data_IF_059390625367
#
_entry.id   IF_059390625367
#
_cell.length_a   1.000
_cell.length_b   1.000
_cell.length_c   1.000
_cell.angle_alpha   90.00
_cell.angle_beta   90.00
_cell.angle_gamma   90.00
#
_symmetry.space_group_name_H-M   'P 1'
#
loop_
_entity.id
_entity.type
_entity.pdbx_description
1 polymer ?
#
# COMPACT_ATOMS: atom_id res chain seq x y z
N UNK A 1 6.18 20.50 -5.02
CA UNK A 1 5.55 20.50 -6.58
C UNK A 1 6.39 19.94 -7.25
N UNK A 2 6.27 19.08 -8.05
CA UNK A 2 7.07 18.55 -8.85
C UNK A 2 6.72 18.48 -9.95
N UNK A 3 7.46 18.63 -11.12
CA UNK A 3 7.77 18.46 -12.45
C UNK A 3 7.01 16.94 -13.00
N UNK A 4 6.50 16.24 -13.25
CA UNK A 4 6.21 15.32 -13.88
C UNK A 4 7.04 14.58 -14.67
N UNK A 5 7.99 15.17 -15.63
CA UNK A 5 8.73 14.76 -17.18
C UNK A 5 10.33 15.12 -15.90
N UNK A 6 10.10 15.57 -15.04
CA UNK A 6 11.35 15.59 -14.64
C UNK A 6 12.03 14.29 -12.96
N UNK A 7 11.22 14.26 -12.83
CA UNK A 7 10.96 12.95 -11.79
C UNK A 7 10.66 11.66 -12.18
N UNK A 8 10.71 10.50 -11.47
CA UNK A 8 10.06 9.33 -11.26
C UNK A 8 9.85 9.22 -10.11
N UNK A 9 8.44 8.88 -9.54
CA UNK A 9 7.68 8.63 -8.04
C UNK A 9 7.72 7.14 -8.19
N UNK A 10 8.05 6.22 -6.72
CA UNK A 10 7.73 5.01 -6.77
C UNK A 10 7.80 4.85 -5.69
N UNK A 11 6.62 3.70 -5.32
CA UNK A 11 6.51 2.99 -3.49
C UNK A 11 7.47 2.07 -3.34
N UNK A 12 7.91 2.25 -2.25
CA UNK A 12 9.18 1.53 -1.56
C UNK A 12 8.80 0.84 -0.32
N UNK A 13 8.79 -0.71 -0.14
CA UNK A 13 8.71 -1.18 1.21
C UNK A 13 9.95 -1.15 2.70
N UNK A 14 9.45 -0.16 3.75
CA UNK A 14 10.57 -0.82 4.73
C UNK A 14 11.39 -2.18 4.74
N UNK A 15 12.90 -1.97 4.85
CA UNK A 15 13.68 -2.97 4.86
C UNK A 15 13.25 -3.85 3.59
N UNK A 16 12.56 -3.68 2.45
CA UNK A 16 12.45 -4.30 1.07
C UNK A 16 11.84 -5.71 1.67
N UNK A 17 10.85 -5.89 2.60
CA UNK A 17 9.92 -6.76 3.21
C UNK A 17 8.53 -6.38 3.44
N UNK A 18 7.44 -7.04 3.19
CA UNK A 18 6.35 -7.06 3.47
C UNK A 18 5.84 -6.80 4.94
N UNK A 19 6.74 -7.30 5.61
CA UNK A 19 6.38 -6.46 7.55
C UNK A 19 8.29 -6.21 7.57
N UNK A 20 8.28 -4.99 8.35
CA UNK A 20 9.63 -4.34 8.82
C UNK A 20 9.07 -2.61 8.64
N UNK A 21 9.48 -1.98 9.79
CA UNK A 21 9.36 -0.35 10.03
C UNK A 21 10.79 0.08 9.53
N UNK A 22 10.68 1.28 8.69
CA UNK A 22 12.02 1.88 8.46
C UNK A 22 11.92 3.36 8.59
N UNK A 23 12.45 4.20 8.81
CA UNK A 23 12.67 5.95 8.85
C UNK A 23 12.46 6.09 7.40
N UNK A 24 11.14 6.75 6.93
CA UNK A 24 11.35 7.20 5.51
C UNK A 24 12.59 8.43 5.08
N UNK A 25 13.60 8.75 6.18
CA UNK A 25 14.39 9.94 5.64
C UNK A 25 15.80 7.92 5.59
N UNK A 26 15.48 6.84 5.93
CA UNK A 26 16.34 6.06 5.70
C UNK A 26 16.47 5.48 3.92
N UNK A 27 14.90 5.22 3.90
CA UNK A 27 14.69 4.89 2.38
C UNK A 27 14.98 5.73 1.46
N UNK A 28 14.39 6.98 1.89
CA UNK A 28 15.09 8.20 0.82
C UNK A 28 16.57 7.92 0.66
N UNK A 29 17.43 7.93 1.72
CA UNK A 29 18.89 7.77 1.16
C UNK A 29 19.02 6.39 0.45
N UNK A 30 18.49 5.66 0.91
CA UNK A 30 19.37 3.82 0.46
C UNK A 30 18.67 3.72 -1.20
N UNK A 31 17.83 4.51 -1.24
CA UNK A 31 17.27 4.41 -2.85
C UNK A 31 17.90 5.60 -3.50
N UNK A 32 18.49 6.56 -3.09
CA UNK A 32 18.97 7.99 -3.51
C UNK A 32 18.13 8.59 -4.28
N UNK A 33 16.64 9.21 -3.35
CA UNK A 33 15.58 9.67 -3.71
C UNK A 33 16.29 11.42 -3.08
N UNK A 34 15.85 12.38 -3.96
CA UNK A 34 16.42 13.35 -3.44
C UNK A 34 14.90 14.13 -2.90
N UNK A 35 13.55 13.50 -3.01
CA UNK A 35 12.69 13.88 -1.72
C UNK A 35 11.93 12.51 -1.27
N UNK A 36 11.09 12.11 -0.62
CA UNK A 36 10.46 11.48 0.20
C UNK A 36 9.15 11.85 1.15
N UNK A 37 8.46 11.48 1.12
CA UNK A 37 6.78 11.14 1.82
C UNK A 37 6.87 10.12 2.70
N UNK A 38 6.01 9.65 3.73
CA UNK A 38 5.90 8.33 4.41
C UNK A 38 4.34 8.31 3.34
N UNK A 39 4.22 6.42 3.06
CA UNK A 39 3.03 5.71 2.51
C UNK A 39 1.61 5.97 3.10
N UNK A 40 1.77 4.41 2.91
CA UNK A 40 0.26 3.86 3.28
C UNK A 40 0.34 3.90 4.85
N UNK A 41 -0.80 3.53 4.96
CA UNK A 41 -1.16 3.06 6.41
C UNK A 41 -0.24 1.32 6.90
N UNK A 42 -0.30 1.08 8.29
CA UNK A 42 0.41 -0.14 8.36
C UNK A 42 0.09 -0.72 9.91
N UNK A 43 0.51 -1.10 10.16
CA UNK A 43 0.30 -2.25 11.63
C UNK A 43 0.93 -1.11 12.45
N UNK A 44 1.23 -0.93 13.17
CA UNK A 44 2.33 0.15 13.93
C UNK A 44 1.78 -0.03 15.34
N UNK A 45 3.05 -1.50 15.17
CA UNK A 45 2.50 -2.25 17.10
C UNK A 45 3.75 -2.60 17.27
N UNK A 46 4.45 -3.41 18.47
CA UNK A 46 5.71 -3.76 19.03
C UNK A 46 5.70 -5.41 18.46
N UNK A 47 4.70 -6.46 17.57
CA UNK A 47 4.85 -7.54 17.49
C UNK A 47 5.74 -8.22 16.27
N UNK A 48 5.63 -9.07 15.82
CA UNK A 48 6.50 -9.54 14.60
C UNK A 48 5.89 -9.13 13.25
N UNK A 49 4.77 -8.60 13.36
CA UNK A 49 3.88 -8.40 12.26
C UNK A 49 3.90 -7.10 11.59
N UNK A 50 4.77 -6.09 13.02
CA UNK A 50 4.99 -4.60 12.81
C UNK A 50 5.33 -4.24 11.28
N UNK A 51 4.82 -3.57 10.98
CA UNK A 51 5.35 -2.62 9.53
C UNK A 51 4.11 -3.14 8.33
N UNK A 52 3.28 -4.45 8.58
CA UNK A 52 2.28 -4.78 7.73
C UNK A 52 1.34 -4.16 7.56
N UNK A 53 1.19 -4.00 6.05
CA UNK A 53 0.31 -2.77 5.20
C UNK A 53 -1.20 -3.11 5.77
N UNK A 54 -1.96 -1.96 5.64
CA UNK A 54 -3.06 -2.12 6.51
C UNK A 54 -4.12 -0.99 5.00
N UNK A 55 -4.12 -1.79 4.24
CA UNK A 55 -4.87 -1.64 2.84
C UNK A 55 -4.16 -2.29 1.51
N UNK A 56 -4.83 -1.46 0.53
CA UNK A 56 -3.95 -1.95 -1.13
C UNK A 56 -2.49 -1.70 -0.59
N UNK A 57 -1.74 -2.47 -1.38
CA UNK A 57 -0.27 -1.98 -1.53
C UNK A 57 -0.01 -3.09 -3.00
N UNK A 58 0.73 -2.69 -3.66
CA UNK A 58 1.04 -2.98 -5.06
C UNK A 58 2.51 -2.10 -5.03
N UNK A 59 3.33 -3.22 -5.49
CA UNK A 59 4.72 -2.34 -5.60
C UNK A 59 5.59 -3.34 -7.09
N UNK A 60 5.94 -2.62 -7.85
CA UNK A 60 6.42 -3.42 -9.22
C UNK A 60 5.61 -4.19 -9.87
N UNK A 61 4.39 -3.37 -9.72
CA UNK A 61 3.46 -4.19 -10.67
C UNK A 61 2.95 -6.09 -9.54
N UNK A 62 3.64 -5.73 -8.31
CA UNK A 62 3.39 -7.37 -7.46
C UNK A 62 2.48 -6.81 -6.01
N UNK A 63 1.33 -7.21 -6.72
CA UNK A 63 0.02 -7.41 -5.37
C UNK A 63 0.88 -8.04 -3.95
N UNK A 64 0.87 -6.82 -2.86
CA UNK A 64 1.44 -6.83 -1.41
C UNK A 64 0.44 -7.57 -0.46
N UNK A 65 -0.51 -6.33 -0.54
CA UNK A 65 -1.51 -6.35 0.63
C UNK A 65 -2.70 -6.64 -0.06
N UNK A 66 -4.01 -6.91 0.07
CA UNK A 66 -5.55 -6.65 -0.67
C UNK A 66 -5.86 -5.21 0.37
N UNK A 67 -7.21 -5.01 -0.57
CA UNK A 67 -7.60 -3.88 -0.34
C UNK A 67 -8.56 -3.67 0.85
N UNK A 68 -8.90 -2.70 1.46
CA UNK A 68 -10.00 -2.77 3.12
C UNK A 68 -11.07 -1.63 2.50
N UNK A 69 -12.24 -1.82 2.70
CA UNK A 69 -13.15 -1.07 3.03
C UNK A 69 -13.33 -0.33 1.48
N UNK A 70 -12.85 -0.42 0.22
CA UNK A 70 -13.30 0.00 -0.70
C UNK A 70 -12.35 1.47 -0.36
N UNK A 71 -11.46 1.61 0.06
CA UNK A 71 -10.95 2.63 0.17
C UNK A 71 -9.93 3.42 -0.93
N UNK A 72 -9.68 4.74 -1.06
CA UNK A 72 -9.21 5.63 -1.86
C UNK A 72 -7.61 5.25 -2.03
N UNK A 73 -7.27 4.92 -3.54
CA UNK A 73 -5.62 4.23 -3.42
C UNK A 73 -5.08 5.79 -4.26
N UNK A 74 -4.09 5.61 -4.17
CA UNK A 74 -3.07 6.43 -5.07
C UNK A 74 -2.88 5.26 -5.85
N UNK A 75 -2.78 5.70 -7.60
CA UNK A 75 -2.20 4.78 -8.87
C UNK A 75 -1.13 5.34 -9.04
N UNK A 76 0.46 5.10 -9.28
CA UNK A 76 1.28 5.81 -9.80
C UNK A 76 1.84 4.82 -11.43
N UNK A 77 1.82 5.56 -12.28
CA UNK A 77 2.49 5.11 -13.43
C UNK A 77 3.71 6.31 -13.91
N UNK A 78 4.66 5.32 -14.51
CA UNK A 78 5.71 5.94 -14.79
C UNK A 78 5.89 6.14 -16.67
N UNK A 79 5.02 6.18 -17.57
CA UNK A 79 5.32 5.59 -18.65
C UNK A 79 6.56 6.65 -19.75
N UNK A 80 7.19 5.93 -20.23
CA UNK A 80 8.19 6.66 -21.06
C UNK A 80 9.17 7.34 -19.33
N UNK A 81 8.68 8.82 -20.18
CA UNK A 81 9.91 9.77 -19.61
C UNK A 81 8.69 10.43 -18.65
N UNK A 82 7.84 10.39 -18.24
CA UNK A 82 6.45 11.06 -17.27
C UNK A 82 6.14 10.15 -16.50
N UNK A 83 5.68 10.91 -15.09
CA UNK A 83 5.39 10.30 -13.95
C UNK A 83 3.75 10.38 -14.10
N UNK A 84 3.17 9.88 -13.79
CA UNK A 84 1.14 10.14 -13.35
C UNK A 84 1.25 9.70 -12.16
N UNK A 85 0.02 10.36 -11.82
CA UNK A 85 -0.66 9.75 -10.48
C UNK A 85 -2.12 9.89 -10.59
N UNK A 86 -2.82 9.21 -10.20
CA UNK A 86 -4.40 9.02 -10.42
C UNK A 86 -4.58 8.48 -9.15
N UNK A 87 -5.79 8.97 -8.35
CA UNK A 87 -6.86 8.66 -7.09
C UNK A 87 -7.71 7.74 -7.71
N UNK A 88 -8.13 6.89 -6.86
CA UNK A 88 -9.52 5.99 -6.99
C UNK A 88 -9.97 4.53 -5.62
N UNK A 89 -11.07 4.92 -5.96
CA UNK A 89 -11.02 3.72 -4.61
C UNK A 89 -11.44 2.50 -5.19
N UNK A 90 -10.73 1.56 -4.74
CA UNK A 90 -10.33 0.16 -5.03
C UNK A 90 -10.46 -0.97 -4.42
N UNK A 91 -11.50 -2.06 -4.80
CA UNK A 91 -10.90 -3.39 -4.31
C UNK A 91 -10.30 -4.57 -4.93
N UNK A 92 -9.19 -5.23 -4.21
CA UNK A 92 -9.08 -6.01 -5.32
C UNK A 92 -8.37 -6.87 -4.01
N UNK A 93 -8.27 -8.14 -4.31
CA UNK A 93 -7.30 -9.24 -3.63
C UNK A 93 -6.74 -10.64 -4.73
N UNK A 94 -6.56 -11.52 -3.98
CA UNK A 94 -6.31 -12.54 -4.84
C UNK A 94 -7.07 -13.63 -4.77
N UNK A 95 -6.68 -14.78 -5.97
CA UNK A 95 -7.38 -16.01 -5.35
C UNK A 95 -6.70 -17.25 -6.00
N UNK A 96 -6.97 -18.52 -5.99
CA UNK A 96 -6.77 -19.56 -6.52
C UNK A 96 -7.46 -20.49 -7.42
N UNK A 97 -7.57 -20.83 -8.09
CA UNK A 97 -8.04 -22.40 -9.17
C UNK A 97 -7.32 -23.52 -8.78
N UNK A 98 -8.50 -24.42 -8.06
CA UNK A 98 -8.25 -25.60 -7.95
C UNK A 98 -9.13 -26.40 -8.06
N UNK A 99 -8.67 -27.98 -8.65
CA UNK A 99 -9.92 -28.43 -9.09
C UNK A 99 -11.61 -28.08 -9.79
N UNK A 100 -11.22 -26.91 -10.74
CA UNK A 100 -12.65 -26.29 -10.94
C UNK A 100 -13.03 -25.19 -10.23
N UNK A 101 -12.69 -25.49 -8.82
CA UNK A 101 -13.18 -24.29 -8.17
C UNK A 101 -11.94 -23.62 -7.92
N UNK A 102 -12.49 -22.03 -7.46
CA UNK A 102 -11.92 -20.49 -7.28
C UNK A 102 -11.89 -20.45 -5.75
N UNK A 103 -11.15 -20.13 -5.15
CA UNK A 103 -11.02 -19.29 -3.96
C UNK A 103 -10.36 -18.68 -3.75
N UNK A 104 -10.66 -17.45 -3.09
CA UNK A 104 -10.27 -16.12 -2.89
C UNK A 104 -9.47 -15.96 -1.40
N UNK A 105 -8.48 -15.57 -1.40
CA UNK A 105 -7.44 -15.12 -0.06
C UNK A 105 -8.61 -14.40 0.77
N UNK A 106 -8.38 -14.72 1.93
CA UNK A 106 -9.44 -13.51 2.84
C UNK A 106 -7.85 -12.58 3.04
N UNK A 107 -6.77 -12.60 2.95
CA UNK A 107 -5.46 -11.75 2.55
C UNK A 107 -4.32 -12.06 1.96
N UNK A 108 -3.40 -11.21 1.99
CA UNK A 108 -1.42 -10.97 1.39
C UNK A 108 -0.39 -11.00 2.36
N UNK A 109 0.28 -11.80 3.07
CA UNK A 109 1.34 -11.33 3.24
C UNK A 109 1.42 -10.54 4.80
N UNK A 110 -0.01 -11.30 5.36
CA UNK A 110 -0.44 -10.79 6.85
C UNK A 110 -0.74 -11.80 7.94
N UNK A 111 -0.49 -11.66 8.82
CA UNK A 111 -0.90 -12.29 10.00
C UNK A 111 -2.14 -13.03 9.94
N UNK A 112 -1.98 -14.00 9.92
CA UNK A 112 -3.08 -15.42 9.55
C UNK A 112 -4.05 -15.59 11.14
N UNK A 113 -4.72 -15.20 11.30
CA UNK A 113 -5.68 -15.05 12.25
C UNK A 113 -6.75 -16.73 12.36
N UNK A 114 -8.05 -16.58 13.23
CA UNK A 114 -8.72 -17.40 13.11
C UNK A 114 -9.84 -17.70 11.89
N UNK A 115 -10.27 -18.58 11.22
CA UNK A 115 -10.64 -19.12 9.70
C UNK A 115 -10.08 -18.05 9.00
N UNK A 116 -9.18 -17.96 8.15
CA UNK A 116 -8.37 -17.13 7.28
C UNK A 116 -7.71 -18.16 6.07
N UNK A 117 -7.67 -17.58 5.20
CA UNK A 117 -7.12 -18.58 3.92
C UNK A 117 -5.83 -16.92 3.30
N UNK A 118 -4.70 -17.01 4.18
CA UNK A 118 -3.90 -16.44 3.45
C UNK A 118 -3.01 -16.97 2.51
N UNK A 119 -2.12 -15.87 1.55
CA UNK A 119 -1.22 -15.66 0.66
C UNK A 119 -0.11 -15.30 1.21
N UNK A 120 1.06 -16.02 1.16
CA UNK A 120 2.29 -16.03 1.25
C UNK A 120 2.95 -15.75 0.10
N UNK A 121 3.72 -14.69 -0.46
CA UNK A 121 4.35 -14.77 -1.58
C UNK A 121 6.17 -14.44 -0.68
N UNK A 122 7.31 -14.44 -1.77
CA UNK A 122 8.55 -14.48 -1.66
C UNK A 122 8.49 -12.90 -1.04
N UNK A 123 7.78 -11.82 -1.10
CA UNK A 123 8.22 -10.65 -1.05
C UNK A 123 8.00 -10.63 0.67
N UNK A 124 6.95 -11.32 1.19
CA UNK A 124 6.74 -11.15 2.33
C UNK A 124 7.75 -12.04 3.56
N UNK A 125 8.82 -12.68 2.79
CA UNK A 125 9.88 -13.03 4.00
C UNK A 125 10.46 -14.45 3.56
N UNK A 126 11.12 -15.31 4.47
CA UNK A 126 12.03 -16.54 3.88
C UNK A 126 10.71 -17.44 4.43
N UNK A 127 10.35 -17.16 5.36
CA UNK A 127 8.93 -17.96 5.88
C UNK A 127 7.85 -17.24 6.39
N UNK A 128 6.60 -18.03 6.26
CA UNK A 128 5.56 -17.61 6.59
C UNK A 128 5.03 -17.04 7.88
N UNK A 129 6.03 -17.24 8.91
CA UNK A 129 5.76 -16.93 10.18
C UNK A 129 4.86 -17.62 11.09
N UNK A 130 4.07 -18.33 10.31
CA UNK A 130 2.27 -19.05 10.71
C UNK A 130 3.23 -19.85 12.43
N UNK A 131 2.11 -19.64 13.09
CA UNK A 131 2.31 -20.73 14.31
C UNK A 131 1.84 -22.21 14.01
N UNK A 132 2.29 -23.29 14.39
CA UNK A 132 1.45 -24.62 14.25
C UNK A 132 0.46 -24.80 14.27
N UNK A 133 -0.80 -24.30 13.95
CA UNK A 133 -1.74 -24.27 13.74
C UNK A 133 -2.56 -24.31 12.55
N UNK A 134 -3.26 -25.80 11.80
CA UNK A 134 -4.12 -25.33 10.66
C UNK A 134 -2.88 -25.88 9.17
N UNK A 135 -3.42 -25.79 8.26
CA UNK A 135 -2.94 -26.12 7.23
C UNK A 135 -2.05 -25.24 6.58
N UNK A 136 -0.70 -25.71 5.75
CA UNK A 136 0.12 -24.62 4.45
C UNK A 136 0.40 -25.55 3.81
N UNK A 137 0.20 -24.95 2.39
CA UNK A 137 -0.05 -26.12 0.96
C UNK A 137 0.88 -24.94 0.66
N UNK A 138 2.58 -26.04 0.22
CA UNK A 138 3.60 -25.37 -0.59
C UNK A 138 3.37 -25.01 -1.82
N UNK A 139 3.47 -24.12 -2.90
CA UNK A 139 3.35 -24.73 -3.90
C UNK A 139 4.29 -24.04 -4.74
N UNK A 140 5.16 -24.68 -6.10
CA UNK A 140 6.13 -24.39 -6.75
C UNK A 140 5.89 -24.39 -8.44
N UNK A 141 5.88 -23.43 -9.04
CA UNK A 141 5.50 -23.50 -10.65
C UNK A 141 4.11 -24.08 -10.74
N UNK A 142 3.32 -23.56 -9.83
CA UNK A 142 2.08 -23.64 -10.11
C UNK A 142 1.64 -25.38 -9.83
N UNK A 143 2.57 -25.69 -9.06
CA UNK A 143 1.83 -27.10 -8.43
C UNK A 143 2.43 -27.38 -7.30
N UNK A 144 1.27 -27.84 -6.26
CA UNK A 144 1.41 -28.22 -4.77
C UNK A 144 2.97 -29.43 -4.98
N UNK A 145 3.58 -29.08 -3.71
CA UNK A 145 5.11 -29.72 -3.68
C UNK A 145 5.01 -30.36 -2.51
N UNK A 146 4.36 -29.64 -1.29
CA UNK A 146 4.34 -29.87 -0.04
C UNK A 146 2.80 -29.87 0.58
N UNK A 147 2.24 -30.52 1.29
CA UNK A 147 1.20 -30.26 2.53
C UNK A 147 1.98 -30.56 4.00
N UNK A 148 1.36 -29.19 4.98
CA UNK A 148 1.69 -29.20 5.77
C UNK A 148 0.64 -28.87 6.99
N UNK A 149 0.69 -30.43 7.78
CA UNK A 149 -0.28 -29.70 8.79
C UNK A 149 0.06 -29.92 9.99
N UNK A 150 -0.50 -28.75 10.64
CA UNK A 150 0.15 -28.33 12.13
C UNK A 150 1.54 -28.08 12.45
N UNK A 151 2.13 -27.92 11.37
CA UNK A 151 3.54 -26.99 11.51
C UNK A 151 3.06 -25.55 10.81
N UNK A 152 3.63 -24.83 11.18
CA UNK A 152 3.73 -23.31 10.61
C UNK A 152 5.16 -22.95 10.22
N UNK A 153 5.40 -21.54 9.67
CA UNK A 153 6.41 -21.06 9.06
C UNK A 153 7.38 -22.34 8.17
N UNK A 154 6.12 -22.39 7.38
CA UNK A 154 7.29 -23.17 6.28
C UNK A 154 7.95 -22.41 5.32
N UNK A 155 9.00 -22.67 4.84
CA UNK A 155 9.62 -21.33 3.65
C UNK A 155 8.85 -21.38 2.51
N UNK A 156 8.69 -19.79 2.43
CA UNK A 156 8.03 -19.42 0.62
C UNK A 156 9.57 -19.63 -0.57
N UNK A 157 9.35 -20.88 -1.32
CA UNK A 157 9.50 -20.63 -2.52
C UNK A 157 9.57 -19.31 -3.11
N UNK A 158 10.80 -19.19 -3.95
CA UNK A 158 11.23 -18.08 -5.06
C UNK A 158 10.33 -18.01 -6.25
N UNK A 159 10.33 -19.29 -6.66
CA UNK A 159 9.00 -19.39 -7.83
C UNK A 159 7.74 -20.26 -7.65
N UNK A 160 7.23 -19.63 -6.46
CA UNK A 160 6.25 -20.01 -5.54
C UNK A 160 5.44 -18.89 -4.62
N UNK A 161 4.63 -19.38 -3.87
CA UNK A 161 4.00 -19.13 -2.90
C UNK A 161 3.68 -20.62 -1.52
N UNK A 162 3.08 -19.90 -0.38
CA UNK A 162 2.28 -20.72 0.61
C UNK A 162 1.19 -20.29 0.35
N UNK A 163 -0.31 -21.40 0.56
CA UNK A 163 -1.37 -21.44 1.13
C UNK A 163 -1.30 -21.57 2.61
N UNK A 164 -1.98 -20.49 2.96
CA UNK A 164 -1.69 -20.73 4.30
C UNK A 164 -3.55 -20.72 5.13
N UNK A 165 -3.75 -21.45 5.85
CA UNK A 165 -5.24 -21.88 5.80
C UNK A 165 -5.71 -22.51 7.35
N UNK A 166 -6.54 -21.55 8.17
CA UNK A 166 -7.60 -21.76 9.69
C UNK A 166 -8.64 -21.99 9.17
N UNK A 167 -9.58 -22.57 9.99
CA UNK A 167 -11.00 -22.89 10.34
C UNK A 167 -11.38 -23.50 9.13
N UNK A 168 -12.66 -23.25 8.91
CA UNK A 168 -13.19 -24.14 7.50
C UNK A 168 -12.60 -24.02 6.28
N UNK A 169 -11.57 -23.11 5.92
CA UNK A 169 -10.41 -22.93 4.93
C UNK A 169 -9.59 -23.78 4.74
N UNK A 170 -8.88 -24.12 6.27
CA UNK A 170 -8.32 -25.32 6.14
C UNK A 170 -8.64 -26.69 5.87
N UNK A 171 -10.22 -27.10 6.12
CA UNK A 171 -11.17 -28.06 5.95
C UNK A 171 -11.17 -28.27 4.43
N UNK A 172 -11.71 -26.87 3.76
CA UNK A 172 -11.78 -27.02 2.13
C UNK A 172 -10.70 -27.08 1.56
N UNK A 173 -9.35 -26.70 2.18
CA UNK A 173 -7.93 -27.03 1.50
C UNK A 173 -7.44 -28.28 1.31
N UNK A 174 -7.37 -28.83 2.71
CA UNK A 174 -7.59 -30.42 3.05
C UNK A 174 -8.09 -31.35 1.89
N UNK A 175 -9.48 -30.71 1.34
CA UNK A 175 -10.09 -32.25 0.53
C UNK A 175 -9.72 -31.72 -0.75
N UNK A 176 -9.00 -30.53 -1.30
CA UNK A 176 -8.78 -30.07 -2.55
C UNK A 176 -7.30 -30.33 -2.94
N UNK A 177 -6.52 -29.94 -1.98
CA UNK A 177 -4.80 -30.45 -1.90
C UNK A 177 -4.08 -31.29 -2.34
N UNK A 178 -3.69 -31.86 -3.16
CA UNK A 178 -2.93 -32.80 -3.79
C UNK A 178 -1.33 -32.89 -4.07
N UNK A 179 -0.39 -33.35 -3.80
CA UNK A 179 0.97 -33.32 -4.37
C UNK A 179 0.97 -33.51 -5.75
N UNK A 180 1.54 -32.17 -6.63
CA UNK A 180 1.77 -32.93 -8.27
C UNK A 180 0.88 -31.99 -8.61
N UNK A 181 -0.42 -31.64 -7.66
CA UNK A 181 -1.87 -30.75 -8.60
C UNK A 181 -1.69 -29.32 -8.67
N UNK A 182 -1.67 -29.19 -9.98
CA UNK A 182 -1.77 -27.67 -10.02
C UNK A 182 -2.63 -26.87 -9.75
N UNK A 183 -2.49 -25.25 -9.53
CA UNK A 183 -2.97 -24.43 -9.29
C UNK A 183 -3.11 -23.27 -9.93
N UNK A 184 -3.91 -22.77 -10.40
CA UNK A 184 -3.73 -21.28 -10.80
C UNK A 184 -4.01 -20.27 -10.28
N UNK A 185 -3.05 -19.28 -10.25
CA UNK A 185 -3.20 -18.26 -9.09
C UNK A 185 -3.55 -16.79 -9.77
N UNK A 186 -5.03 -16.47 -9.53
CA UNK A 186 -5.72 -15.16 -9.78
C UNK A 186 -5.22 -13.80 -9.36
N UNK A 187 -6.02 -12.69 -10.06
CA UNK A 187 -6.12 -11.16 -9.08
C UNK A 187 -7.28 -11.05 -9.34
N UNK A 188 -8.00 -10.33 -8.93
CA UNK A 188 -9.13 -10.26 -8.96
C UNK A 188 -9.34 -8.59 -8.65
N UNK A 189 -10.15 -7.70 -9.19
CA UNK A 189 -10.62 -6.42 -8.64
C UNK A 189 -12.42 -6.78 -8.70
N UNK A 190 -12.82 -5.85 -8.20
CA UNK A 190 -14.27 -6.12 -7.98
C UNK A 190 -14.18 -4.36 -7.81
N UNK A 191 -14.90 -4.22 -9.20
CA UNK A 191 -15.95 -2.56 -9.42
C UNK A 191 -16.88 -2.64 -8.31
N UNK A 192 -17.30 -1.90 -7.31
CA UNK A 192 -17.74 -1.96 -6.47
C UNK A 192 -19.09 -1.16 -7.14
N UNK A 193 -20.60 -2.11 -7.91
CA UNK A 193 -21.16 -1.40 -8.00
C UNK A 193 -22.59 -1.86 -7.89
N UNK A 194 -22.98 -1.25 -6.85
CA UNK A 194 -24.27 -0.82 -6.18
C UNK A 194 -25.10 -0.93 -8.07
N UNK A 195 -26.46 -1.76 -8.11
CA UNK A 195 -27.18 -2.20 -9.40
C UNK A 195 -27.28 -1.19 -10.41
N UNK A 196 -26.51 -0.23 -10.85
CA UNK A 196 -26.41 0.57 -11.82
C UNK A 196 -24.93 0.03 -12.59
N UNK A 197 -25.06 -0.47 -13.98
CA UNK A 197 -23.99 -0.25 -15.28
C UNK A 197 -22.86 0.26 -15.03
N UNK A 198 -21.68 0.35 -14.94
CA UNK A 198 -20.53 0.45 -15.04
C UNK A 198 -20.65 1.97 -14.53
N UNK A 199 -19.77 2.71 -13.05
CA UNK A 199 -19.64 3.66 -12.72
C UNK A 199 -19.05 4.64 -13.42
N UNK A 200 -18.86 5.88 -13.43
CA UNK A 200 -18.00 6.53 -13.59
C UNK A 200 -16.13 6.16 -12.53
N UNK A 201 -16.75 5.88 -11.70
CA UNK A 201 -15.42 5.52 -10.73
C UNK A 201 -15.29 3.87 -10.89
N UNK A 202 -15.93 3.07 -11.46
CA UNK A 202 -15.42 1.42 -11.88
C UNK A 202 -14.52 1.67 -13.30
N UNK A 203 -14.66 2.79 -14.09
CA UNK A 203 -14.24 2.97 -15.39
C UNK A 203 -12.60 3.79 -15.14
N UNK A 204 -12.18 4.67 -14.32
CA UNK A 204 -11.78 5.47 -13.26
C UNK A 204 -10.55 4.53 -13.05
N UNK A 205 -11.41 3.95 -12.26
CA UNK A 205 -10.19 2.77 -11.65
C UNK A 205 -9.62 1.33 -12.78
N UNK A 206 -10.49 0.57 -13.49
CA UNK A 206 -9.92 -0.01 -13.95
C UNK A 206 -9.10 0.68 -15.13
N UNK A 207 -8.63 2.31 -15.76
CA UNK A 207 -7.85 2.40 -16.56
C UNK A 207 -6.09 2.68 -16.14
N UNK A 208 -6.54 3.42 -14.55
CA UNK A 208 -5.65 3.95 -13.27
C UNK A 208 -4.87 2.66 -13.03
N UNK A 209 -5.38 1.36 -12.83
CA UNK A 209 -5.20 0.18 -12.52
C UNK A 209 -4.25 -0.63 -13.39
N UNK A 210 -4.33 -0.45 -14.88
CA UNK A 210 -4.15 -1.38 -15.75
C UNK A 210 -2.72 -0.43 -16.25
N UNK A 211 -2.51 0.39 -15.54
CA UNK A 211 -1.11 1.01 -16.38
C UNK A 211 -0.43 1.39 -15.30
N UNK A 212 -0.72 1.26 -13.99
CA UNK A 212 -0.50 1.47 -12.41
C UNK A 212 1.17 0.42 -12.06
N UNK A 213 2.20 1.13 -12.06
CA UNK A 213 3.25 0.13 -11.54
C UNK A 213 3.43 0.18 -10.01
N UNK A 214 2.97 1.26 -9.10
CA UNK A 214 2.31 1.20 -7.72
C UNK A 214 0.74 1.81 -7.31
N UNK A 215 0.92 0.61 -6.35
CA UNK A 215 -0.14 1.43 -5.87
C UNK A 215 -0.12 1.55 -4.29
N UNK A 216 -0.61 2.54 -3.55
CA UNK A 216 -0.38 2.57 -2.23
C UNK A 216 -2.15 3.07 -1.30
N UNK A 217 -2.54 2.42 -0.52
CA UNK A 217 -4.05 2.70 0.08
C UNK A 217 -3.78 4.40 0.69
N UNK A 218 -4.93 5.10 0.56
CA UNK A 218 -4.91 6.32 1.70
C UNK A 218 -6.06 6.30 2.32
N UNK A 219 -6.16 7.12 3.33
CA UNK A 219 -7.94 7.35 3.66
C UNK A 219 -7.68 8.97 3.71
N UNK A 220 -8.17 9.89 2.91
CA UNK A 220 -9.37 9.58 2.39
C UNK A 220 -9.03 10.79 0.72
N UNK A 221 -9.91 10.42 0.50
CA UNK A 221 -9.90 11.69 -1.20
C UNK A 221 -10.14 13.11 -0.48
N UNK A 222 -9.24 13.30 -0.93
CA UNK A 222 -9.38 15.06 -0.39
C UNK A 222 -10.28 15.95 -1.06
N UNK A 223 -9.74 16.12 -2.22
CA UNK A 223 -10.09 16.64 -3.82
C UNK A 223 -10.06 15.99 -4.64
N UNK A 224 -11.42 16.16 -5.77
CA UNK A 224 -11.60 15.89 -6.85
C UNK A 224 -12.18 16.71 -8.06
N UNK A 225 -11.73 17.23 -9.14
CA UNK A 225 -11.79 17.94 -10.10
C UNK A 225 -12.40 19.41 -9.85
N UNK A 226 -11.35 19.71 -8.74
CA UNK A 226 -11.57 21.06 -8.02
C UNK A 226 -12.60 21.12 -7.41
N UNK A 227 -12.92 20.12 -6.63
CA UNK A 227 -13.66 20.36 -5.64
C UNK A 227 -13.72 19.35 -4.53
N UNK A 228 -13.89 19.73 -3.18
CA UNK A 228 -13.77 19.22 -1.65
C UNK A 228 -14.94 17.96 -2.11
N UNK A 229 -13.88 16.85 -2.12
CA UNK A 229 -14.72 15.79 -1.90
C UNK A 229 -13.92 14.49 -1.02
N UNK A 230 -14.62 15.07 0.21
CA UNK A 230 -14.31 13.96 1.74
C UNK A 230 -14.87 12.66 1.57
N UNK A 231 -14.36 11.74 1.69
CA UNK A 231 -14.94 10.43 1.19
C UNK A 231 -14.51 9.57 2.55
N UNK A 232 -14.03 9.97 3.44
CA UNK A 232 -13.73 9.04 4.93
C UNK A 232 -14.54 8.39 5.49
N UNK A 233 -16.06 8.99 5.43
CA UNK A 233 -17.25 8.01 6.25
C UNK A 233 -17.80 6.87 5.66
N UNK A 234 -17.51 6.93 4.31
CA UNK A 234 -17.60 5.63 3.01
C UNK A 234 -16.24 4.60 3.50
N UNK A 235 -15.06 5.35 3.50
CA UNK A 235 -13.41 4.68 3.63
C UNK A 235 -13.68 3.61 5.38
N UNK A 236 -14.68 4.68 5.89
CA UNK A 236 -15.29 3.56 7.51
C UNK A 236 -13.67 4.15 8.00
N UNK A 237 -13.33 4.94 8.52
CA UNK A 237 -12.65 6.30 9.20
C UNK A 237 -13.32 6.99 10.54
N UNK A 238 -12.45 6.82 11.39
CA UNK A 238 -13.15 6.88 12.65
C UNK A 238 -13.42 8.36 12.74
N UNK A 239 -14.41 9.20 13.20
CA UNK A 239 -14.90 10.69 13.07
C UNK A 239 -13.58 11.50 13.89
N UNK A 240 -12.69 10.74 14.94
CA UNK A 240 -11.62 11.41 15.22
C UNK A 240 -10.31 11.78 14.59
N UNK A 241 -10.20 10.85 13.29
CA UNK A 241 -9.17 10.67 12.49
C UNK A 241 -9.53 11.91 11.60
N UNK A 242 -10.53 11.88 11.31
CA UNK A 242 -11.06 13.09 10.34
C UNK A 242 -11.27 14.25 10.54
N UNK A 243 -12.27 14.33 12.43
CA UNK A 243 -12.64 15.99 12.40
C UNK A 243 -11.37 16.51 13.67
N UNK A 244 -10.70 15.67 14.03
CA UNK A 244 -9.17 16.32 14.85
C UNK A 244 -8.49 16.98 14.11
N UNK A 245 -7.95 18.16 14.71
CA UNK A 245 -5.96 18.59 13.95
C UNK A 245 -5.23 17.72 14.27
N UNK A 246 -4.41 17.31 13.45
CA UNK A 246 -3.58 15.75 13.03
C UNK A 246 -2.13 16.37 12.34
N UNK A 247 -0.67 16.40 12.55
CA UNK A 247 -0.44 16.10 11.35
C UNK A 247 -0.50 15.51 10.46
N UNK A 248 -0.50 15.45 9.02
CA UNK A 248 -0.88 15.04 7.76
C UNK A 248 0.10 14.67 6.90
N UNK A 249 0.05 13.74 5.92
CA UNK A 249 0.79 13.82 4.81
C UNK A 249 -0.22 13.51 4.11
N UNK A 250 -0.17 13.93 2.50
CA UNK A 250 -1.10 13.79 1.40
C UNK A 250 -0.40 14.36 0.29
N UNK A 251 -0.85 14.08 -0.88
CA UNK A 251 0.07 13.37 -2.64
C UNK A 251 -1.08 14.02 -2.93
N UNK A 252 -0.89 14.93 -4.09
CA UNK A 252 -1.97 16.12 -4.74
C UNK A 252 -1.23 16.19 -6.29
N UNK A 253 -2.42 16.48 -7.19
CA UNK A 253 -2.05 16.74 -8.58
C UNK A 253 -2.65 17.90 -9.01
N UNK A 254 -2.15 18.94 -9.42
CA UNK A 254 -2.94 19.44 -10.27
C UNK A 254 -3.43 19.77 -11.67
N UNK A 255 -4.06 20.87 -12.20
CA UNK A 255 -4.75 20.60 -13.37
C UNK A 255 -3.84 20.77 -14.97
N UNK A 256 -2.71 21.00 -14.52
CA UNK A 256 -1.42 20.99 -15.27
C UNK A 256 -0.63 19.62 -15.10
N UNK A 257 -1.14 18.67 -14.39
CA UNK A 257 -0.53 17.49 -14.10
C UNK A 257 0.78 17.49 -12.94
N UNK A 258 1.02 18.83 -12.76
CA UNK A 258 2.18 18.45 -11.52
C UNK A 258 1.73 18.38 -10.13
N UNK A 259 3.14 17.45 -9.82
CA UNK A 259 2.43 16.85 -8.57
C UNK A 259 3.14 17.88 -7.26
N UNK A 260 1.68 17.71 -6.10
CA UNK A 260 2.25 17.79 -4.95
C UNK A 260 2.82 16.75 -3.85
N UNK A 261 4.04 17.07 -2.68
CA UNK A 261 4.36 16.34 -2.01
C UNK A 261 3.91 17.41 -0.80
N UNK A 262 2.67 17.17 0.35
CA UNK A 262 2.19 17.91 1.21
C UNK A 262 2.69 17.23 2.83
N UNK A 263 3.41 17.82 3.24
CA UNK A 263 3.70 17.07 5.09
C UNK A 263 3.23 18.36 6.12
N UNK A 264 2.40 18.38 6.81
CA UNK A 264 1.66 19.46 7.78
C UNK A 264 2.07 18.71 9.32
N UNK A 265 2.68 19.36 9.90
CA UNK A 265 3.02 18.97 11.64
C UNK A 265 2.27 19.49 12.00
N UNK A 266 2.00 18.78 13.59
CA UNK A 266 0.80 18.71 14.34
C UNK A 266 1.49 18.68 15.69
N UNK A 267 0.84 18.56 16.82
CA UNK A 267 0.29 18.25 17.78
C UNK A 267 1.97 19.02 19.01
N UNK A 268 1.97 20.16 18.19
CA UNK A 268 3.37 21.21 19.00
C UNK A 268 2.55 22.34 19.24
N UNK A 269 1.67 22.81 20.15
CA UNK A 269 1.26 24.02 20.78
C UNK A 269 2.24 25.47 20.53
N UNK A 270 1.88 26.41 20.02
CA UNK A 270 2.71 27.19 19.86
C UNK A 270 3.66 27.49 18.54
N UNK A 271 3.67 26.08 17.49
CA UNK A 271 4.31 26.13 16.58
C UNK A 271 3.32 25.21 15.26
N UNK A 272 3.03 24.23 15.36
CA UNK A 272 1.80 23.49 14.67
C UNK A 272 0.99 22.76 15.46
N UNK A 273 -0.48 22.90 15.29
CA UNK A 273 -1.37 22.24 15.68
C UNK A 273 -1.93 21.09 14.67
N UNK A 274 -1.51 21.10 13.29
CA UNK A 274 -2.14 20.24 12.47
C UNK A 274 -3.08 20.63 11.52
N UNK A 275 -4.22 19.58 11.43
CA UNK A 275 -5.13 19.98 10.39
C UNK A 275 -5.98 19.20 10.60
N UNK A 276 -7.30 19.46 10.42
CA UNK A 276 -8.81 18.25 10.11
C UNK A 276 -8.58 18.08 8.71
N UNK A 277 -8.93 16.40 8.32
CA UNK A 277 -9.09 16.46 6.52
C UNK A 277 -9.96 17.59 6.01
N UNK A 278 -10.94 18.40 6.91
CA UNK A 278 -11.43 19.36 5.83
C UNK A 278 -10.70 20.90 5.31
N UNK A 279 -9.54 21.02 6.57
CA UNK A 279 -8.49 22.42 6.71
C UNK A 279 -7.69 21.49 5.73
N UNK A 280 -7.02 20.52 5.67
CA UNK A 280 -5.98 20.22 4.83
C UNK A 280 -6.76 20.76 2.74
N UNK A 281 -7.98 20.06 3.07
CA UNK A 281 -8.91 19.93 1.36
C UNK A 281 -8.82 21.74 1.17
N UNK A 282 -9.23 22.65 2.37
CA UNK A 282 -9.22 23.70 1.64
C UNK A 282 -8.54 24.62 1.22
N UNK A 283 -7.13 24.40 2.28
CA UNK A 283 -5.79 24.92 1.91
C UNK A 283 -5.39 24.31 0.54
N UNK A 284 -5.63 22.82 -0.23
CA UNK A 284 -5.09 22.27 -1.02
C UNK A 284 -5.94 22.89 -2.22
N UNK A 285 -7.48 23.14 -2.47
CA UNK A 285 -8.11 23.98 -3.04
C UNK A 285 -7.73 25.64 -3.35
N UNK A 286 -7.07 26.32 -2.15
CA UNK A 286 -7.12 27.59 -2.11
C UNK A 286 -5.45 27.44 -3.29
N UNK A 287 -4.70 26.58 -3.07
CA UNK A 287 -3.37 27.10 -3.95
C UNK A 287 -3.20 25.97 -4.93
N UNK A 288 -4.61 25.64 -5.65
CA UNK A 288 -4.89 25.40 -6.99
C UNK A 288 -4.72 24.15 -7.17
N UNK A 289 -4.71 22.78 -6.33
CA UNK A 289 -4.66 21.64 -6.50
C UNK A 289 -6.66 21.00 -7.73
N UNK A 290 -6.03 20.15 -8.00
CA UNK A 290 -7.16 19.51 -8.50
C UNK A 290 -7.81 18.23 -7.65
N UNK A 291 -6.71 17.54 -7.82
CA UNK A 291 -6.70 16.06 -7.42
C UNK A 291 -5.87 15.98 -5.62
N UNK A 292 -6.78 15.41 -4.56
CA UNK A 292 -5.56 15.39 -3.63
C UNK A 292 -6.04 13.89 -3.02
N UNK A 293 -5.41 13.52 -2.01
CA UNK A 293 -5.62 11.94 -1.23
C UNK A 293 -4.60 12.50 0.20
N UNK A 294 -4.88 11.94 1.29
CA UNK A 294 -4.84 11.74 2.44
C UNK A 294 -4.15 10.60 2.92
N UNK A 295 -2.84 10.57 2.74
CA UNK A 295 -1.61 9.30 3.60
C UNK A 295 -1.65 9.20 5.03
N UNK A 296 -1.29 8.12 5.11
CA UNK A 296 -0.77 7.77 6.94
C UNK A 296 -0.74 9.32 7.61
N UNK A 297 -0.92 9.77 8.79
CA UNK A 297 -0.22 11.03 9.36
C UNK A 297 -0.09 11.04 10.67
N UNK A 298 -0.15 11.39 11.58
CA UNK A 298 0.29 11.73 12.70
C UNK A 298 1.90 11.37 13.21
N UNK A 299 2.34 10.67 14.18
CA UNK A 299 3.55 10.56 14.24
C UNK A 299 4.40 10.25 12.62
N UNK A 300 4.05 9.43 12.13
CA UNK A 300 4.39 8.82 10.90
C UNK A 300 4.69 10.20 9.44
N UNK A 301 4.09 11.35 10.01
CA UNK A 301 4.16 12.41 8.73
C UNK A 301 5.59 13.11 8.87
N UNK A 302 6.12 12.51 7.55
CA UNK A 302 7.67 12.86 7.67
C UNK A 302 7.98 13.11 6.23
N UNK A 303 8.62 14.27 5.82
CA UNK A 303 8.74 14.58 4.30
C UNK A 303 10.42 14.69 4.84
N UNK A 304 11.18 14.14 3.82
CA UNK A 304 12.83 13.76 3.16
C UNK A 304 12.61 14.92 2.20
N UNK A 305 13.86 15.70 2.08
CA UNK A 305 14.45 16.63 1.13
C UNK A 305 15.93 17.16 1.13
N UNK A 306 16.28 16.72 0.35
CA UNK A 306 18.02 16.83 -0.17
C UNK A 306 18.57 16.77 1.04
N UNK A 307 18.70 15.48 1.09
CA UNK A 307 19.79 14.57 2.54
C UNK A 307 18.92 15.06 4.05
N UNK A 308 18.15 15.56 3.71
CA UNK A 308 17.15 16.03 5.54
C UNK A 308 15.69 15.52 5.63
N UNK A 309 15.53 15.57 6.85
CA UNK A 309 14.15 15.78 7.47
C UNK A 309 14.02 17.21 7.42
N UNK A 310 12.81 18.04 6.56
CA UNK A 310 12.69 19.30 6.74
C UNK A 310 11.16 19.62 7.29
N UNK A 311 10.33 18.65 7.92
CA UNK A 311 10.06 18.80 8.66
C UNK A 311 9.84 18.46 10.27
N UNK A 312 8.52 18.91 11.33
CA UNK A 312 9.32 18.42 12.67
C UNK A 312 8.07 17.31 13.11
N UNK A 313 8.44 16.10 13.05
CA UNK A 313 7.97 14.59 13.45
C UNK A 313 6.99 14.57 14.95
N UNK A 314 6.14 14.23 14.79
CA UNK A 314 4.98 14.66 15.71
C UNK A 314 5.63 13.65 17.31
N UNK A 315 6.41 12.02 16.90
CA UNK A 315 6.44 11.92 18.07
C UNK A 315 8.09 11.83 19.29
N UNK A 316 7.52 11.83 20.59
CA UNK A 316 8.73 12.40 21.16
C UNK A 316 9.80 11.29 20.68
N UNK A 317 10.34 10.46 20.31
CA UNK A 317 11.34 9.60 19.91
C UNK A 317 11.91 10.47 18.45
N UNK A 318 11.27 11.20 17.70
CA UNK A 318 11.51 11.98 16.77
C UNK A 318 10.93 10.92 15.34
N UNK A 319 11.67 11.21 14.73
CA UNK A 319 11.30 10.09 12.88
C UNK A 319 10.45 8.97 13.19
N UNK A 320 9.42 8.53 12.86
CA UNK A 320 8.78 7.12 12.94
C UNK A 320 9.11 6.13 12.09
N UNK A 321 9.18 5.48 12.63
CA UNK A 321 9.83 4.28 11.36
C UNK A 321 8.30 3.70 11.05
N UNK A 322 8.13 3.48 9.37
CA UNK A 322 6.93 3.07 8.72
C UNK A 322 7.16 1.87 8.03
N UNK A 323 5.82 1.52 7.38
CA UNK A 323 5.60 0.58 6.59
C UNK A 323 6.16 0.97 5.26
N UNK A 324 5.93 1.85 4.40
CA UNK A 324 6.41 2.34 3.16
C UNK A 324 6.63 3.80 3.19
N UNK A 325 6.91 4.47 1.88
CA UNK A 325 7.26 5.45 1.49
C UNK A 325 6.85 5.76 0.15
N UNK A 326 6.48 7.05 -0.29
CA UNK A 326 6.72 7.45 -1.48
C UNK A 326 8.01 8.56 -1.80
N UNK A 327 9.02 7.65 -2.56
CA UNK A 327 9.99 8.40 -3.54
C UNK A 327 9.96 8.94 -4.21
N UNK A 328 11.01 9.72 -4.50
CA UNK A 328 11.03 10.95 -5.77
C UNK A 328 12.52 10.77 -6.40
N UNK A 329 12.98 10.06 -7.21
CA UNK A 329 14.01 10.61 -8.22
C UNK A 329 13.85 11.23 -9.26
N UNK A 330 15.27 11.38 -9.56
CA UNK A 330 15.21 12.76 -10.74
C UNK A 330 15.62 11.64 -12.42
N UNK A 331 14.71 12.04 -12.83
CA UNK A 331 15.06 10.70 -14.32
C UNK A 331 16.44 11.46 -14.98
N UNK A 332 17.43 10.89 -15.43
CA UNK A 332 18.74 11.07 -16.34
C UNK A 332 19.54 11.01 -15.18
N UNK A 333 19.68 10.89 -14.01
CA UNK A 333 20.60 10.67 -12.91
C UNK A 333 21.25 9.58 -12.84
N UNK A 334 20.48 8.23 -13.29
CA UNK A 334 21.36 7.45 -13.62
C UNK A 334 22.23 7.36 -14.63
N UNK A 335 23.61 8.33 -14.36
CA UNK A 335 24.64 7.87 -15.23
C UNK A 335 25.43 8.41 -14.46
N UNK A 336 26.96 6.93 -14.21
CA UNK A 336 27.93 6.86 -13.05
C UNK A 336 27.72 5.93 -11.69
N UNK A 337 27.22 4.85 -11.40
CA UNK A 337 28.04 4.26 -10.76
C UNK A 337 27.99 2.47 -11.49
N UNK A 338 28.63 2.27 -12.43
CA UNK A 338 28.92 1.08 -12.45
C UNK A 338 30.84 1.17 -13.60
N UNK A 339 31.48 1.57 -13.23
CA UNK A 339 32.64 1.49 -13.42
C UNK A 339 33.95 1.54 -12.06
N UNK A 340 34.02 0.58 -11.48
CA UNK A 340 35.17 0.20 -10.96
C UNK A 340 35.42 -0.99 -10.58
#
# INVERSE_FOLDING_TARGET
>A
RLDPAKVRLDVVHAMDSAIGLEKTSSLARRHGAIAAINGGFFRNDESIWAGEASGVLIINNRLLSESNNNRTALFIDNPGNITNIEFAPITIGSCFKIAGLELNFTGINRERNDNDLIEYTPEFGRSTLTLGRGLEVIVKRNKIVAISEESGSNIIPQDGIVISATGEYAGRLKRLARIGRKIERCVYIIHQVGNDFLSSDSVRTGKAFSRAEDITGGVSELLRNGRIHLTWKEEKAAQSFAENRHPRTAIAKFPDGRILLAAVDGRRPGQSVGMTLQELAEYLLSIGVSDAMNLDGGGSTTMYLDGRVVNNPSDAKGERRVGDAIIVTLRGSQKQSTKK
#
